data_IF_289551546084
#
_entry.id   IF_289551546084
#
_cell.length_a   1.000
_cell.length_b   1.000
_cell.length_c   1.000
_cell.angle_alpha   90.00
_cell.angle_beta   90.00
_cell.angle_gamma   90.00
#
_symmetry.space_group_name_H-M   'P 1'
#
loop_
_entity.id
_entity.type
_entity.pdbx_description
1 polymer ?
#
# COMPACT_ATOMS: atom_id res chain seq x y z
N UNK A 1 8.88 16.18 -15.49
CA UNK A 1 9.98 17.18 -15.04
C UNK A 1 10.39 16.99 -14.19
N UNK A 2 11.51 16.38 -13.76
CA UNK A 2 12.00 15.74 -12.69
C UNK A 2 12.99 16.28 -12.36
N UNK A 3 13.88 16.04 -11.13
CA UNK A 3 14.81 16.34 -10.63
C UNK A 3 15.18 16.35 -9.35
N UNK A 4 16.31 15.90 -9.11
CA UNK A 4 16.46 16.59 -7.99
C UNK A 4 16.49 17.68 -7.80
N UNK A 5 15.81 18.18 -7.08
CA UNK A 5 15.67 20.31 -6.50
C UNK A 5 16.61 20.52 -5.33
N UNK A 6 17.66 20.89 -5.34
CA UNK A 6 18.40 21.32 -4.86
C UNK A 6 17.84 22.50 -3.66
N UNK A 7 17.01 22.97 -4.60
CA UNK A 7 16.57 24.53 -4.17
C UNK A 7 15.40 23.45 -2.87
N UNK A 8 14.74 21.72 -3.28
CA UNK A 8 13.83 21.45 -2.04
C UNK A 8 14.70 20.86 -1.09
N UNK A 9 14.00 21.39 0.18
CA UNK A 9 14.40 20.81 1.39
C UNK A 9 14.23 19.58 1.82
N UNK A 10 13.05 19.07 0.89
CA UNK A 10 12.23 18.13 1.27
C UNK A 10 12.32 17.00 0.49
N UNK A 11 13.47 16.73 -0.41
CA UNK A 11 13.95 16.06 -1.29
C UNK A 11 12.53 15.05 -2.04
N UNK A 12 11.65 15.68 -2.46
CA UNK A 12 10.78 15.44 -3.45
C UNK A 12 11.20 15.38 -5.03
N UNK A 13 10.65 14.56 -5.49
CA UNK A 13 11.15 14.03 -6.64
C UNK A 13 9.93 14.18 -7.68
N UNK A 14 10.08 15.24 -8.72
CA UNK A 14 9.12 15.14 -9.45
C UNK A 14 9.24 13.96 -10.76
N UNK A 15 8.59 13.28 -10.83
CA UNK A 15 8.94 12.20 -12.39
C UNK A 15 7.84 12.54 -13.08
N UNK A 16 8.53 11.92 -14.18
CA UNK A 16 7.86 12.04 -15.39
C UNK A 16 6.38 11.51 -15.52
N UNK A 17 5.50 12.19 -15.35
CA UNK A 17 3.88 11.23 -15.68
C UNK A 17 3.86 10.26 -16.43
N UNK A 18 3.25 9.71 -16.25
CA UNK A 18 2.69 8.20 -16.80
C UNK A 18 1.49 8.40 -17.75
N UNK A 19 1.07 7.43 -19.03
CA UNK A 19 -0.04 8.22 -19.57
C UNK A 19 -0.71 6.74 -19.58
N UNK A 20 -1.81 6.85 -18.67
CA UNK A 20 -2.70 6.06 -18.86
C UNK A 20 -3.97 6.25 -19.96
N UNK A 21 -4.49 5.47 -20.75
CA UNK A 21 -5.66 5.08 -20.95
C UNK A 21 -7.24 5.52 -20.40
N UNK A 22 -7.99 6.62 -20.98
CA UNK A 22 -9.10 6.63 -20.34
C UNK A 22 -10.26 7.11 -21.36
N UNK A 23 -10.84 5.97 -21.65
CA UNK A 23 -11.79 5.75 -22.37
C UNK A 23 -11.52 5.96 -23.87
N UNK A 24 -10.22 5.44 -24.29
CA UNK A 24 -9.76 5.63 -25.64
C UNK A 24 -8.93 6.62 -26.10
N UNK A 25 -8.37 7.80 -25.12
CA UNK A 25 -7.57 8.51 -25.07
C UNK A 25 -6.71 8.27 -23.95
N UNK A 26 -5.16 8.91 -24.56
CA UNK A 26 -4.06 8.83 -23.38
C UNK A 26 -3.81 10.15 -22.92
N UNK A 27 -3.97 9.72 -21.28
CA UNK A 27 -4.27 11.14 -20.22
C UNK A 27 -3.27 10.96 -19.20
N UNK A 28 -2.27 11.92 -18.90
CA UNK A 28 -1.57 11.62 -17.90
C UNK A 28 -1.95 11.92 -16.76
N UNK A 29 -1.35 11.04 -15.85
CA UNK A 29 -1.46 10.42 -14.52
C UNK A 29 -1.95 12.10 -13.44
N UNK A 30 -2.89 12.38 -12.64
CA UNK A 30 -2.52 13.89 -11.90
C UNK A 30 -1.25 13.64 -11.05
N UNK A 31 -0.57 12.47 -11.07
CA UNK A 31 0.82 12.21 -10.07
C UNK A 31 1.40 12.58 -10.25
N UNK A 32 2.78 13.89 -10.39
CA UNK A 32 3.67 13.70 -10.79
C UNK A 32 5.12 14.13 -9.85
N UNK A 33 4.69 14.20 -8.64
CA UNK A 33 5.38 14.55 -7.95
C UNK A 33 5.62 12.83 -6.45
N UNK A 34 6.92 12.38 -6.69
CA UNK A 34 6.94 10.93 -5.58
C UNK A 34 8.13 11.67 -4.79
N UNK A 35 7.34 11.61 -3.68
CA UNK A 35 8.39 11.32 -2.46
C UNK A 35 9.18 10.21 -2.28
N UNK A 36 10.75 10.39 -2.17
CA UNK A 36 11.77 9.35 -1.64
C UNK A 36 12.15 9.50 -0.75
N UNK A 37 11.63 9.26 0.26
CA UNK A 37 11.97 9.25 1.56
C UNK A 37 11.42 7.44 1.89
N UNK A 38 12.39 6.66 1.13
CA UNK A 38 12.20 5.17 0.89
C UNK A 38 11.36 4.70 -0.22
N UNK A 39 11.82 3.46 -0.38
CA UNK A 39 11.57 2.96 -1.47
C UNK A 39 10.36 1.80 -0.92
N UNK A 40 8.71 1.59 -2.02
CA UNK A 40 7.93 0.98 -1.28
C UNK A 40 8.13 -0.45 -0.43
N UNK A 41 9.00 -0.66 -1.54
CA UNK A 41 10.00 -2.10 -1.04
C UNK A 41 10.27 -2.64 0.36
N UNK A 42 10.62 -1.11 1.13
CA UNK A 42 11.52 -0.89 2.30
C UNK A 42 10.42 -0.39 3.52
N UNK A 43 9.82 0.58 2.69
CA UNK A 43 8.52 0.28 3.63
C UNK A 43 7.23 -0.94 3.84
N UNK A 44 7.05 -1.49 2.79
CA UNK A 44 6.31 -2.79 2.78
C UNK A 44 6.67 -3.54 4.00
N UNK A 45 8.08 -3.59 3.97
CA UNK A 45 8.65 -4.94 5.47
C UNK A 45 8.06 -4.35 6.74
N UNK A 46 8.84 -3.63 6.77
CA UNK A 46 8.26 -2.42 7.85
C UNK A 46 6.78 -2.55 8.43
N UNK A 47 6.16 -1.96 7.21
CA UNK A 47 4.23 -1.97 7.67
C UNK A 47 3.85 -3.16 7.79
N UNK A 48 4.45 -4.40 7.06
CA UNK A 48 4.44 -5.61 7.17
C UNK A 48 3.69 -5.87 8.92
N UNK A 49 5.25 -6.00 9.60
CA UNK A 49 5.71 -6.20 10.73
C UNK A 49 4.31 -4.81 12.08
N UNK A 50 4.32 -4.27 11.32
CA UNK A 50 3.84 -3.04 12.56
C UNK A 50 1.84 -3.32 12.29
N UNK A 51 1.97 -3.41 11.23
CA UNK A 51 0.56 -3.96 10.86
C UNK A 51 0.29 -4.97 11.42
N UNK A 52 0.62 -6.25 11.11
CA UNK A 52 0.50 -7.61 11.90
C UNK A 52 0.79 -7.69 13.42
N UNK A 53 1.18 -6.55 14.04
CA UNK A 53 1.63 -6.54 15.63
C UNK A 53 0.34 -5.73 15.95
N UNK A 54 -0.65 -5.10 15.30
CA UNK A 54 -1.68 -4.57 15.80
C UNK A 54 -2.47 -5.70 15.16
N UNK A 55 -2.96 -6.47 14.48
CA UNK A 55 -3.97 -6.92 13.85
C UNK A 55 -4.36 -8.59 15.22
N UNK A 56 -5.15 -9.35 14.76
CA UNK A 56 -5.70 -10.65 15.71
C UNK A 56 -4.69 -11.49 15.09
N UNK A 57 -4.43 -12.49 16.45
CA UNK A 57 -3.58 -13.45 16.49
C UNK A 57 -3.87 -14.83 15.03
N UNK A 58 -4.96 -14.72 15.14
CA UNK A 58 -5.76 -15.68 13.46
C UNK A 58 -5.20 -14.59 12.31
N UNK A 59 -5.34 -13.64 12.30
CA UNK A 59 -5.04 -13.18 10.87
C UNK A 59 -3.22 -13.33 10.27
N UNK A 60 -2.49 -12.80 11.81
CA UNK A 60 -1.64 -12.63 11.96
C UNK A 60 -0.46 -14.64 11.51
N UNK A 61 -0.99 -15.54 12.27
CA UNK A 61 -0.83 -16.72 11.68
C UNK A 61 -0.81 -16.86 10.09
N UNK A 62 -2.48 -16.43 9.44
CA UNK A 62 -2.18 -17.27 8.37
C UNK A 62 -1.19 -16.73 7.83
N UNK A 63 -0.96 -15.14 7.87
CA UNK A 63 -0.27 -14.19 7.17
C UNK A 63 1.42 -14.61 7.29
N UNK A 64 1.73 -15.34 8.20
CA UNK A 64 3.23 -15.81 8.46
C UNK A 64 3.07 -16.94 7.92
N UNK A 65 2.22 -17.93 8.05
CA UNK A 65 2.00 -19.07 7.21
C UNK A 65 1.92 -19.08 5.26
N UNK A 66 1.49 -18.26 5.26
CA UNK A 66 1.64 -17.81 3.48
C UNK A 66 2.98 -17.30 3.23
N UNK A 67 3.63 -16.70 3.99
CA UNK A 67 5.10 -16.47 3.70
C UNK A 67 5.67 -17.33 4.03
N UNK A 68 5.85 -18.39 5.22
CA UNK A 68 6.60 -19.53 5.29
C UNK A 68 6.36 -20.70 4.53
N UNK A 69 4.87 -20.78 3.44
CA UNK A 69 4.81 -21.56 2.45
C UNK A 69 5.55 -21.34 1.74
N UNK A 70 5.70 -20.16 1.19
CA UNK A 70 6.56 -19.01 -0.32
C UNK A 70 7.88 -19.52 0.20
N UNK A 71 8.59 -19.34 1.15
CA UNK A 71 10.03 -19.55 1.40
C UNK A 71 10.34 -20.76 1.38
N UNK A 72 9.35 -22.35 1.65
CA UNK A 72 9.54 -23.36 1.33
C UNK A 72 9.45 -23.84 -0.18
N UNK A 73 8.72 -23.16 -0.72
CA UNK A 73 8.52 -23.39 -2.10
C UNK A 73 9.74 -23.18 -2.89
N UNK A 74 10.40 -21.84 -2.55
CA UNK A 74 12.04 -21.40 -3.01
C UNK A 74 12.61 -22.32 -2.76
N UNK A 75 12.62 -22.42 -1.25
CA UNK A 75 13.92 -24.19 -0.76
C UNK A 75 14.00 -25.06 -2.20
N UNK A 76 12.53 -25.88 -2.36
CA UNK A 76 12.43 -26.73 -3.06
C UNK A 76 12.72 -26.24 -4.42
N UNK A 77 12.28 -25.51 -4.98
CA UNK A 77 13.19 -24.59 -6.03
C UNK A 77 14.48 -24.68 -6.18
N UNK A 78 15.41 -24.44 -5.15
CA UNK A 78 16.73 -24.16 -5.49
C UNK A 78 17.49 -25.85 -5.19
N UNK A 79 16.94 -26.61 -4.53
CA UNK A 79 16.87 -27.93 -4.12
C UNK A 79 17.11 -28.85 -5.67
N UNK A 80 16.07 -28.94 -6.32
CA UNK A 80 15.90 -29.02 -7.65
C UNK A 80 17.06 -28.58 -8.65
N UNK A 81 17.88 -28.19 -8.19
CA UNK A 81 18.76 -27.38 -9.22
C UNK A 81 19.88 -28.66 -9.31
N UNK A 82 20.09 -28.82 -10.33
CA UNK A 82 21.50 -29.82 -10.23
C UNK A 82 23.22 -29.48 -10.36
N UNK A 83 23.78 -28.24 -10.89
CA UNK A 83 24.55 -27.44 -10.54
C UNK A 83 24.84 -27.58 -8.61
N UNK A 84 25.81 -28.00 -8.56
CA UNK A 84 25.91 -27.55 -6.96
C UNK A 84 26.37 -26.54 -6.60
N UNK A 85 27.48 -26.00 -7.16
CA UNK A 85 28.16 -24.73 -7.30
C UNK A 85 26.91 -23.30 -7.33
N UNK A 86 26.02 -23.35 -8.18
CA UNK A 86 25.20 -22.49 -8.49
C UNK A 86 23.74 -22.70 -7.02
N UNK A 87 23.26 -24.27 -7.10
CA UNK A 87 22.67 -24.48 -5.61
C UNK A 87 23.15 -24.24 -4.27
N UNK A 88 24.57 -24.44 -3.88
CA UNK A 88 25.15 -23.64 -2.74
C UNK A 88 25.17 -22.05 -2.70
N UNK A 89 25.20 -21.76 -3.82
CA UNK A 89 25.30 -20.05 -3.42
C UNK A 89 23.78 -19.38 -3.16
N UNK A 90 22.94 -20.24 -4.14
CA UNK A 90 21.45 -19.73 -3.93
C UNK A 90 20.83 -19.97 -2.27
N UNK A 91 21.69 -21.52 -1.67
CA UNK A 91 21.34 -21.83 -0.57
C UNK A 91 21.54 -20.63 0.46
N UNK A 92 22.75 -20.44 0.37
CA UNK A 92 23.43 -18.69 1.37
C UNK A 92 22.53 -17.77 1.04
N UNK A 93 22.37 -17.40 0.14
CA UNK A 93 21.19 -15.71 -0.30
C UNK A 93 20.02 -16.15 0.36
N UNK A 94 19.41 -17.68 0.21
CA UNK A 94 18.10 -17.85 0.73
C UNK A 94 18.26 -17.67 2.51
N UNK A 95 19.22 -18.65 2.50
CA UNK A 95 19.53 -18.08 4.41
C UNK A 95 19.84 -16.84 4.76
N UNK A 96 20.68 -15.73 4.15
CA UNK A 96 20.32 -14.68 4.79
C UNK A 96 19.18 -14.15 4.22
N UNK A 97 18.43 -14.46 3.36
CA UNK A 97 17.00 -14.01 3.13
C UNK A 97 15.95 -14.11 3.79
N UNK A 98 15.91 -15.81 4.46
CA UNK A 98 15.46 -15.83 5.70
C UNK A 98 15.51 -15.47 7.05
N UNK A 99 16.89 -14.79 7.50
CA UNK A 99 17.71 -14.06 8.57
C UNK A 99 17.21 -12.90 8.50
N UNK A 100 16.97 -12.25 7.45
CA UNK A 100 16.31 -10.67 7.26
C UNK A 100 14.80 -10.81 7.20
N UNK A 101 14.28 -11.58 6.00
CA UNK A 101 12.66 -11.45 7.47
C UNK A 101 12.57 -12.41 8.31
N UNK A 102 13.45 -12.38 9.36
CA UNK A 102 12.82 -12.99 10.34
C UNK A 102 13.10 -11.71 11.43
N UNK A 103 13.93 -10.93 11.13
CA UNK A 103 14.27 -9.33 12.16
C UNK A 103 13.05 -8.58 11.47
N UNK A 104 12.69 -8.60 10.34
CA UNK A 104 11.57 -7.88 9.61
C UNK A 104 10.38 -8.02 9.88
N UNK A 105 9.99 -9.38 10.05
CA UNK A 105 8.90 -10.14 10.37
C UNK A 105 7.68 -9.73 8.20
N UNK A 106 8.77 -10.08 7.83
CA UNK A 106 8.27 -10.19 6.54
C UNK A 106 6.96 -10.91 6.18
N UNK A 107 5.65 -9.87 6.24
CA UNK A 107 4.70 -10.78 5.44
C UNK A 107 4.81 -11.25 4.41
N UNK A 108 3.51 -12.25 3.89
CA UNK A 108 3.09 -12.61 2.64
C UNK A 108 2.17 -11.20 2.02
N UNK A 109 2.65 -10.78 1.04
CA UNK A 109 1.19 -9.54 0.35
C UNK A 109 0.21 -10.06 0.92
N UNK A 110 -0.98 -9.11 1.19
CA UNK A 110 -2.04 -9.62 1.29
C UNK A 110 -2.90 -9.33 -0.15
N UNK A 111 -4.02 -10.25 -0.47
CA UNK A 111 -4.10 -10.27 -1.58
C UNK A 111 -4.64 -9.04 -2.18
N UNK A 112 -4.34 -8.78 -3.60
CA UNK A 112 -5.16 -7.29 -4.19
C UNK A 112 -4.08 -5.90 -3.27
N UNK A 113 -3.69 -6.27 -2.61
CA UNK A 113 -2.86 -4.60 -1.63
C UNK A 113 -2.29 -4.12 -3.14
N UNK A 114 -2.33 -2.56 -2.68
CA UNK A 114 -1.98 -1.65 -3.60
C UNK A 114 -1.83 -0.53 -3.28
N UNK A 115 -0.26 -0.24 -2.91
CA UNK A 115 0.07 1.38 -3.04
C UNK A 115 -0.32 2.42 -3.93
N UNK A 116 -1.07 3.62 -3.08
CA UNK A 116 -1.80 4.48 -4.11
C UNK A 116 -1.40 5.72 -3.37
N UNK A 117 -1.25 6.40 -4.05
CA UNK A 117 -1.22 8.16 -3.88
C UNK A 117 -2.51 8.69 -3.76
N UNK A 118 -2.98 9.63 -2.34
CA UNK A 118 -4.09 10.23 -1.98
C UNK A 118 -3.85 11.42 -2.44
N UNK A 119 -5.64 11.61 -3.01
CA UNK A 119 -6.11 12.93 -3.31
C UNK A 119 -6.90 13.24 -3.08
N UNK A 120 -7.27 14.42 -2.84
CA UNK A 120 -8.36 15.15 -1.85
C UNK A 120 -9.55 15.60 -2.92
N UNK A 121 -10.46 14.57 -2.44
CA UNK A 121 -12.20 14.80 -2.87
C UNK A 121 -13.11 15.00 -1.78
N UNK A 122 -13.20 16.82 -1.11
CA UNK A 122 -14.10 16.73 -0.48
C UNK A 122 -15.38 16.95 -0.71
N UNK A 123 -16.03 16.44 -1.98
CA UNK A 123 -17.21 15.72 -2.69
C UNK A 123 -17.64 14.77 -2.16
N UNK A 124 -16.74 13.75 -2.16
CA UNK A 124 -17.15 12.09 -1.12
C UNK A 124 -17.17 12.66 0.37
N UNK A 125 -18.37 11.59 0.67
CA UNK A 125 -18.35 11.56 1.97
C UNK A 125 -17.71 10.71 2.90
N UNK A 126 -17.16 11.00 4.36
CA UNK A 126 -16.34 10.30 5.06
C UNK A 126 -16.24 9.10 4.95
N UNK A 127 -16.83 8.43 4.31
CA UNK A 127 -16.51 6.52 4.54
C UNK A 127 -16.87 6.12 3.13
N UNK A 128 -16.46 6.74 2.24
CA UNK A 128 -16.22 6.77 0.99
C UNK A 128 -14.92 7.14 0.30
N UNK A 129 -14.60 6.50 -0.81
CA UNK A 129 -13.21 6.44 -1.32
C UNK A 129 -13.75 6.36 -2.62
N UNK A 130 -12.67 6.94 -3.86
CA UNK A 130 -12.43 6.66 -5.57
C UNK A 130 -11.88 6.26 -5.75
N UNK A 131 -11.66 4.46 -5.85
CA UNK A 131 -10.61 3.89 -6.53
C UNK A 131 -10.87 2.32 -7.60
N UNK A 132 -10.92 2.95 -8.60
CA UNK A 132 -11.22 2.03 -10.05
C UNK A 132 -10.25 0.71 -10.26
N UNK A 133 -9.15 0.96 -9.44
CA UNK A 133 -8.62 -0.71 -9.43
C UNK A 133 -9.21 -1.12 -8.61
N UNK A 134 -10.16 -1.23 -7.42
CA UNK A 134 -10.82 -1.79 -6.98
C UNK A 134 -12.48 -1.68 -7.08
N UNK A 135 -13.13 -2.63 -7.27
CA UNK A 135 -14.52 -3.05 -7.43
C UNK A 135 -15.45 -2.34 -6.81
N UNK A 136 -16.52 -1.59 -7.80
CA UNK A 136 -17.40 -0.52 -6.85
C UNK A 136 -18.17 -1.03 -5.97
N UNK A 137 -18.57 -0.86 -4.67
CA UNK A 137 -19.19 -1.22 -3.23
C UNK A 137 -18.26 -1.74 -2.69
N UNK A 138 -16.76 -2.33 -3.13
CA UNK A 138 -15.86 -3.18 -1.95
C UNK A 138 -15.12 -2.25 -1.08
N UNK A 139 -15.37 -3.01 0.23
CA UNK A 139 -14.68 -2.60 1.62
C UNK A 139 -13.18 -2.65 1.67
N UNK A 140 -12.80 -1.29 1.67
CA UNK A 140 -11.39 -1.56 1.61
C UNK A 140 -10.89 -1.15 2.65
N UNK A 141 -9.50 -1.05 3.34
CA UNK A 141 -8.98 -0.34 4.71
C UNK A 141 -7.59 0.72 4.21
N UNK A 142 -7.60 1.37 4.61
CA UNK A 142 -6.41 2.51 4.49
C UNK A 142 -5.14 1.87 5.28
N UNK A 143 -3.96 2.20 5.19
CA UNK A 143 -3.07 2.01 6.20
C UNK A 143 -1.53 2.72 5.43
N UNK A 144 -1.69 3.93 6.20
CA UNK A 144 0.00 4.49 6.17
C UNK A 144 1.10 4.34 7.23
N UNK A 145 1.94 4.17 6.77
CA UNK A 145 3.46 4.24 7.53
C UNK A 145 4.03 5.48 7.87
N UNK A 146 4.70 5.63 8.91
CA UNK A 146 4.54 4.55 10.19
C UNK A 146 2.43 5.05 10.47
N UNK A 147 1.95 3.96 11.61
CA UNK A 147 0.97 4.06 12.11
C UNK A 147 0.82 3.73 13.46
N UNK A 148 0.37 4.70 14.80
CA UNK A 148 0.36 4.70 16.04
C UNK A 148 -0.40 3.57 16.84
N UNK A 149 -1.33 2.72 15.53
CA UNK A 149 -2.59 1.72 16.64
C UNK A 149 -3.82 1.76 15.35
N UNK A 150 -4.79 0.57 15.62
CA UNK A 150 -6.13 0.76 14.49
C UNK A 150 -6.75 1.89 14.70
N UNK A 151 -6.79 2.92 15.49
CA UNK A 151 -7.42 3.91 14.96
C UNK A 151 -7.00 4.69 14.04
N UNK A 152 -5.96 4.67 13.61
CA UNK A 152 -4.94 5.04 12.01
C UNK A 152 -5.28 4.03 10.77
N UNK A 153 -6.41 3.28 10.79
CA UNK A 153 -6.46 1.93 9.86
C UNK A 153 -8.15 2.50 9.49
N UNK A 154 -7.91 3.59 8.67
CA UNK A 154 -9.37 3.52 8.39
C UNK A 154 -10.24 2.81 7.22
N UNK A 155 -11.64 2.25 7.53
CA UNK A 155 -12.57 1.03 6.98
C UNK A 155 -13.65 2.53 5.95
N UNK A 156 -13.43 1.67 4.31
CA UNK A 156 -13.78 2.95 4.15
C UNK A 156 -14.58 2.46 2.40
N UNK A 157 -15.48 2.47 2.12
CA UNK A 157 -16.06 1.75 0.51
C UNK A 157 -15.75 2.59 -0.52
N UNK A 158 -15.56 1.79 -1.43
CA UNK A 158 -15.05 2.10 -2.87
C UNK A 158 -16.77 2.60 -3.52
N UNK A 159 -16.47 3.86 -3.97
CA UNK A 159 -17.32 4.44 -4.88
C UNK A 159 -16.98 4.74 -5.83
N UNK A 160 -16.67 4.04 -7.25
CA UNK A 160 -16.74 4.66 -7.99
C UNK A 160 -17.26 5.39 -9.00
N UNK A 161 -18.58 5.68 -8.89
CA UNK A 161 -19.64 6.27 -9.60
C UNK A 161 -19.63 7.85 -9.66
N UNK A 162 -19.01 8.14 -8.80
CA UNK A 162 -18.57 9.23 -7.93
C UNK A 162 -18.27 10.56 -8.71
N UNK A 163 -19.11 11.38 -9.49
CA UNK A 163 -18.96 12.38 -10.93
C UNK A 163 -17.54 13.32 -10.32
N UNK A 164 -17.54 13.66 -9.37
CA UNK A 164 -16.35 14.93 -9.07
C UNK A 164 -14.73 14.20 -8.76
N UNK A 165 -14.99 12.85 -8.61
CA UNK A 165 -13.74 12.29 -8.26
C UNK A 165 -13.00 11.78 -9.64
N UNK A 166 -14.50 11.12 -10.46
CA UNK A 166 -14.07 11.10 -11.83
C UNK A 166 -13.21 12.30 -12.34
N UNK A 167 -13.71 13.14 -12.26
CA UNK A 167 -13.55 14.68 -13.15
C UNK A 167 -11.75 14.81 -12.56
N UNK A 168 -11.41 14.84 -11.23
CA UNK A 168 -10.15 15.43 -10.86
C UNK A 168 -9.15 13.88 -11.01
N UNK A 169 -9.18 12.79 -11.11
CA UNK A 169 -8.56 11.82 -11.14
C UNK A 169 -9.08 11.12 -12.44
N UNK A 170 -9.76 11.02 -13.19
CA UNK A 170 -9.71 10.86 -14.36
C UNK A 170 -10.54 8.59 -14.30
N UNK A 171 -11.03 8.32 -15.01
CA UNK A 171 -11.66 6.99 -15.27
C UNK A 171 -11.22 5.53 -14.41
N UNK A 172 -9.46 5.58 -14.64
CA UNK A 172 -8.92 4.62 -14.47
C UNK A 172 -7.40 4.83 -14.07
N UNK A 173 -7.44 5.92 -13.22
CA UNK A 173 -6.00 5.83 -12.34
C UNK A 173 -5.32 4.82 -11.84
N UNK A 174 -4.28 4.45 -12.08
CA UNK A 174 -3.27 3.54 -11.74
C UNK A 174 -2.42 3.40 -10.48
N UNK A 175 -2.41 4.67 -9.98
CA UNK A 175 -1.39 4.77 -9.03
C UNK A 175 -2.14 5.99 -7.65
N UNK A 176 -3.32 6.40 -7.83
CA UNK A 176 -4.18 7.40 -7.13
C UNK A 176 -5.54 6.89 -7.00
N UNK A 177 -5.96 7.49 -5.53
CA UNK A 177 -6.99 7.05 -5.38
C UNK A 177 -7.41 8.68 -4.63
N UNK A 178 -8.91 9.15 -4.65
CA UNK A 178 -9.54 9.83 -4.13
C UNK A 178 -10.09 9.90 -2.63
N UNK A 179 -10.20 10.94 -1.68
CA UNK A 179 -10.44 10.55 -0.70
C UNK A 179 -10.97 11.59 0.08
N UNK A 180 -12.21 12.12 1.05
CA UNK A 180 -12.71 12.91 1.89
C UNK A 180 -11.22 13.68 2.93
N UNK A 181 -11.03 14.53 2.62
CA UNK A 181 -9.61 15.21 3.56
C UNK A 181 -10.27 14.63 5.17
N UNK A 182 -10.89 14.42 5.86
CA UNK A 182 -11.55 13.51 6.86
C UNK A 182 -11.11 12.52 7.80
N UNK A 183 -10.65 11.40 6.42
CA UNK A 183 -10.24 10.33 6.65
C UNK A 183 -8.65 10.46 6.14
N UNK A 184 -8.12 11.54 5.60
CA UNK A 184 -6.62 12.17 5.54
C UNK A 184 -6.26 12.05 7.28
N UNK A 185 -6.68 12.67 8.03
CA UNK A 185 -6.87 12.76 9.63
C UNK A 185 -6.34 11.80 10.29
N UNK A 186 -6.94 10.69 9.77
CA UNK A 186 -6.81 9.09 10.48
C UNK A 186 -5.82 8.45 10.11
N UNK A 187 -5.17 9.20 8.85
CA UNK A 187 -4.35 8.07 8.31
C UNK A 187 -2.31 8.39 9.11
N UNK A 188 -2.68 9.13 10.62
CA UNK A 188 -1.25 9.03 10.81
C UNK A 188 -0.73 10.60 10.24
N UNK A 189 -1.28 11.51 10.16
CA UNK A 189 -1.02 12.96 9.63
C UNK A 189 -0.71 12.86 8.49
N UNK A 190 -1.38 12.01 7.81
CA UNK A 190 -1.33 11.97 6.26
C UNK A 190 -1.85 13.68 5.51
N UNK A 191 -1.30 14.28 4.64
CA UNK A 191 -1.30 15.83 4.31
C UNK A 191 -1.23 15.07 2.42
N UNK A 192 -2.07 16.12 1.85
CA UNK A 192 -1.69 15.85 0.20
C UNK A 192 -0.78 16.12 -0.60
N UNK A 193 0.59 16.57 -0.07
CA UNK A 193 1.61 16.72 -0.83
C UNK A 193 2.34 15.46 -1.87
N UNK A 194 1.57 13.92 -1.61
CA UNK A 194 2.16 12.83 -2.33
C UNK A 194 2.45 12.15 -1.72
N UNK A 195 1.72 11.98 0.07
CA UNK A 195 1.60 10.79 0.68
C UNK A 195 0.69 9.54 -0.20
N UNK A 196 1.40 8.56 0.23
CA UNK A 196 0.29 7.18 0.03
C UNK A 196 0.04 5.84 1.17
N UNK A 197 -1.04 5.42 0.64
CA UNK A 197 -1.53 4.76 1.66
C UNK A 197 -1.50 3.42 0.82
N UNK A 198 -1.68 1.98 1.53
CA UNK A 198 -1.78 0.74 1.06
C UNK A 198 -3.19 0.67 1.36
N UNK A 199 -3.66 -0.02 0.04
CA UNK A 199 -5.34 0.08 -0.12
C UNK A 199 -5.33 -1.66 0.17
N UNK A 200 -5.91 -2.17 1.19
CA UNK A 200 -6.33 -3.48 1.17
C UNK A 200 -7.62 -4.12 1.14
N UNK A 201 -8.50 -4.68 0.70
CA UNK A 201 -9.57 -5.24 0.33
C UNK A 201 -9.88 -5.87 1.28
N UNK A 202 -11.06 -5.45 2.21
CA UNK A 202 -11.61 -6.47 3.86
C UNK A 202 -12.38 -7.49 2.74
N UNK A 203 -12.42 -8.33 3.63
CA UNK A 203 -13.78 -9.83 2.83
C UNK A 203 -13.25 -10.71 3.75
N UNK A 204 -14.41 -11.96 3.85
CA UNK A 204 -14.81 -12.98 4.57
C UNK A 204 -13.29 -13.42 5.20
N UNK A 205 -12.07 -13.57 4.00
CA UNK A 205 -11.15 -14.15 4.79
C UNK A 205 -10.04 -13.28 5.17
N UNK A 206 -9.99 -11.87 4.58
CA UNK A 206 -9.28 -10.77 4.78
C UNK A 206 -10.29 -9.74 5.78
N UNK A 207 -9.53 -10.08 7.36
CA UNK A 207 -10.39 -9.13 8.25
C UNK A 207 -9.77 -8.33 9.08
N UNK A 208 -9.63 -6.93 8.69
CA UNK A 208 -8.56 -6.41 9.41
C UNK A 208 -9.24 -5.06 10.66
N UNK A 209 -8.26 -5.90 11.34
CA UNK A 209 -8.68 -4.76 13.08
C UNK A 209 -8.12 -3.20 13.02
N UNK A 210 -10.16 -2.21 12.93
CA UNK A 210 -9.37 -0.95 13.22
C UNK A 210 -10.70 -0.63 14.13
N UNK A 211 -10.40 0.79 14.41
CA UNK A 211 -11.02 1.17 15.75
C UNK A 211 -11.40 2.46 15.53
N UNK A 212 -12.60 2.95 16.48
CA UNK A 212 -12.74 4.76 15.73
C UNK A 212 -11.55 5.44 16.26
N UNK A 213 -11.71 6.70 15.62
CA UNK A 213 -10.55 7.43 16.08
C UNK A 213 -10.42 8.16 17.52
N UNK A 214 -9.12 8.26 17.69
CA UNK A 214 -9.10 8.42 19.42
C UNK A 214 -9.74 10.19 19.68
N UNK A 215 -10.59 10.01 20.79
CA UNK A 215 -11.04 11.07 20.90
C UNK A 215 -10.15 12.50 21.93
N UNK A 216 -10.08 13.18 21.59
CA UNK A 216 -9.41 14.45 21.86
C UNK A 216 -8.27 14.93 21.63
N UNK A 217 -7.40 13.66 20.06
CA UNK A 217 -6.71 13.83 19.93
C UNK A 217 -7.12 14.55 17.78
N UNK A 218 -7.77 15.50 17.85
CA UNK A 218 -7.89 16.50 16.77
C UNK A 218 -7.10 17.88 16.94
#
# INVERSE_FOLDING_TARGET
KLKDDPDNPFGAVIKRQVFYNDGGKDKLSPINIVNEEGSWKDWSKTLSSQFLSKQSTHMAKQQLGLAAKKRHEQFEEIMKLDNPAVRKRLLADFADGCDADSVNLKAAALPRQKSQVILPVPSLKPHEIYAPNFRDGETVCLVRYPHGGTFEIPTVTVNNKHAGARAILGRTPKDAIGIHPDVAERLSGADFDGDSVVVIPVNSQVKVKTSPPLKGLQ
#
